data_IF_589226631594
#
_entry.id   IF_589226631594
#
_cell.length_a   1.000
_cell.length_b   1.000
_cell.length_c   1.000
_cell.angle_alpha   90.00
_cell.angle_beta   90.00
_cell.angle_gamma   90.00
#
_symmetry.space_group_name_H-M   'P 1'
#
loop_
_entity.id
_entity.type
_entity.pdbx_description
1 polymer ?
#
# COMPACT_ATOMS: atom_id res chain seq x y z
N UNK A 1 23.05 -17.85 -8.69
CA UNK A 1 22.83 -17.21 -10.23
C UNK A 1 21.48 -17.77 -11.03
N UNK A 2 20.64 -18.13 -10.26
CA UNK A 2 19.65 -19.18 -10.73
C UNK A 2 17.97 -18.37 -10.52
N UNK A 3 18.18 -17.38 -10.15
CA UNK A 3 16.25 -16.74 -10.21
C UNK A 3 15.99 -15.48 -11.09
N UNK A 4 16.89 -15.43 -11.79
CA UNK A 4 16.13 -14.65 -13.44
C UNK A 4 15.77 -15.49 -14.91
N UNK A 5 15.41 -16.41 -14.80
CA UNK A 5 14.88 -17.23 -15.85
C UNK A 5 13.29 -17.76 -15.95
N UNK A 6 13.18 -17.40 -14.14
CA UNK A 6 11.70 -18.24 -13.35
C UNK A 6 10.61 -16.86 -14.02
N UNK A 7 11.26 -15.77 -13.84
CA UNK A 7 10.11 -14.87 -14.03
C UNK A 7 9.33 -14.26 -15.63
N UNK A 8 10.15 -14.73 -16.88
CA UNK A 8 9.62 -14.59 -17.63
C UNK A 8 8.72 -16.02 -17.97
N UNK A 9 8.26 -16.76 -17.36
CA UNK A 9 7.13 -17.96 -17.29
C UNK A 9 6.07 -17.59 -16.65
N UNK A 10 6.29 -16.36 -16.16
CA UNK A 10 5.19 -16.06 -15.06
C UNK A 10 4.09 -14.94 -15.65
N UNK A 11 3.17 -14.79 -16.37
CA UNK A 11 1.98 -14.65 -16.84
C UNK A 11 1.84 -13.31 -16.17
N UNK A 12 1.61 -11.96 -17.03
CA UNK A 12 0.97 -10.85 -15.64
C UNK A 12 -0.09 -10.93 -15.05
N UNK A 13 -0.06 -11.35 -13.48
CA UNK A 13 -1.37 -10.91 -13.14
C UNK A 13 -1.11 -10.04 -12.36
N UNK A 14 -1.63 -8.76 -12.33
CA UNK A 14 -2.80 -7.51 -11.58
C UNK A 14 -3.56 -7.89 -10.89
N UNK A 15 -4.03 -6.96 -9.81
CA UNK A 15 -5.05 -6.48 -8.86
C UNK A 15 -5.48 -5.40 -8.49
N UNK A 16 -6.77 -4.89 -8.05
CA UNK A 16 -7.16 -3.71 -7.82
C UNK A 16 -7.17 -4.10 -6.33
N UNK A 17 -7.74 -3.10 -5.49
CA UNK A 17 -7.26 -3.36 -3.87
C UNK A 17 -8.03 -2.53 -2.88
N UNK A 18 -9.25 -2.52 -3.07
CA UNK A 18 -10.06 -1.47 -2.41
C UNK A 18 -10.38 -1.63 -1.19
N UNK A 19 -10.40 -0.95 -0.26
CA UNK A 19 -10.88 -1.15 1.06
C UNK A 19 -12.62 -0.39 1.39
N UNK A 20 -13.17 -1.43 1.62
CA UNK A 20 -14.59 -1.45 1.91
C UNK A 20 -15.12 -0.44 2.59
N UNK A 21 -14.69 1.25 2.78
CA UNK A 21 -15.16 1.89 3.45
C UNK A 21 -16.03 3.08 2.82
N UNK A 22 -17.04 2.70 2.08
CA UNK A 22 -17.58 3.39 1.08
C UNK A 22 -17.50 3.09 -0.34
N UNK A 23 -18.38 3.82 -1.48
CA UNK A 23 -18.47 3.55 -2.70
C UNK A 23 -17.41 3.93 -3.31
N UNK A 24 -16.22 3.69 -4.40
CA UNK A 24 -15.46 4.03 -5.63
C UNK A 24 -16.09 5.69 -5.45
N UNK A 25 -14.65 6.52 -5.56
CA UNK A 25 -14.68 7.57 -5.95
C UNK A 25 -13.85 8.09 -7.13
N UNK A 26 -13.49 8.77 -7.80
CA UNK A 26 -12.60 9.17 -8.80
C UNK A 26 -11.33 8.73 -8.75
N UNK A 27 -10.85 9.09 -7.40
CA UNK A 27 -8.97 8.25 -7.74
C UNK A 27 -9.12 6.78 -7.22
N UNK A 28 -10.13 6.40 -6.56
CA UNK A 28 -10.04 5.21 -6.59
C UNK A 28 -10.82 4.25 -8.38
N UNK A 29 -11.10 4.67 -9.10
CA UNK A 29 -11.35 4.97 -10.60
C UNK A 29 -10.42 4.93 -11.36
N UNK A 30 -9.39 6.00 -11.12
CA UNK A 30 -8.52 6.31 -11.65
C UNK A 30 -7.33 4.93 -11.75
N UNK A 31 -7.21 4.61 -10.44
CA UNK A 31 -6.14 3.25 -10.04
C UNK A 31 -6.68 2.14 -10.57
N UNK A 32 -8.30 1.85 -10.66
CA UNK A 32 -9.25 0.71 -11.11
C UNK A 32 -8.92 0.54 -12.59
N UNK A 33 -9.33 1.68 -13.08
CA UNK A 33 -8.70 1.42 -14.62
C UNK A 33 -7.40 1.53 -15.23
N UNK A 34 -6.15 2.45 -14.42
CA UNK A 34 -5.21 1.62 -14.97
C UNK A 34 -4.51 0.32 -14.57
N UNK A 35 -5.07 -0.26 -13.76
CA UNK A 35 -4.17 -1.60 -13.11
C UNK A 35 -5.23 -2.67 -14.43
N UNK A 36 -6.51 -2.41 -14.45
CA UNK A 36 -6.88 -3.07 -15.33
C UNK A 36 -6.54 -3.03 -16.79
N UNK A 37 -6.44 -1.60 -17.63
CA UNK A 37 -5.63 -1.60 -18.31
C UNK A 37 -4.45 -2.18 -18.96
N UNK A 38 -3.62 -1.85 -17.64
CA UNK A 38 -2.27 -2.30 -17.42
C UNK A 38 -2.39 -4.07 -18.43
N UNK A 39 -3.19 -4.66 -17.16
CA UNK A 39 -3.13 -5.90 -17.18
C UNK A 39 -4.23 -6.59 -18.41
N UNK A 40 -4.95 -5.87 -19.05
CA UNK A 40 -5.36 -6.34 -20.51
C UNK A 40 -3.77 -5.90 -21.64
N UNK A 41 -3.68 -4.73 -21.54
CA UNK A 41 -2.93 -4.39 -22.43
C UNK A 41 -1.18 -5.71 -22.53
N UNK A 42 -1.06 -6.28 -21.82
CA UNK A 42 -0.42 -7.45 -21.07
C UNK A 42 -0.83 -8.71 -21.26
N UNK A 43 -2.20 -9.05 -21.82
CA UNK A 43 -2.92 -10.39 -21.70
C UNK A 43 -2.96 -11.09 -20.57
N UNK A 44 -2.62 -10.34 -19.25
CA UNK A 44 -3.31 -11.05 -17.99
C UNK A 44 -4.07 -11.00 -17.36
N UNK A 45 -3.88 -11.17 -15.90
CA UNK A 45 -5.31 -11.63 -14.92
C UNK A 45 -5.08 -10.22 -14.53
N UNK A 46 -6.36 -9.83 -14.26
CA UNK A 46 -7.10 -8.77 -13.30
C UNK A 46 -7.56 -9.68 -12.41
N UNK A 47 -7.24 -8.98 -11.17
CA UNK A 47 -7.89 -9.55 -9.79
C UNK A 47 -8.42 -8.35 -8.63
N UNK A 48 -9.29 -8.68 -8.30
CA UNK A 48 -9.88 -7.82 -7.23
C UNK A 48 -9.83 -8.59 -5.69
N UNK A 49 -9.72 -7.55 -4.94
CA UNK A 49 -9.09 -8.08 -3.30
C UNK A 49 -9.92 -7.33 -2.27
N UNK A 50 -10.94 -7.78 -1.54
CA UNK A 50 -11.35 -6.25 -0.92
C UNK A 50 -10.32 -6.73 0.63
N UNK A 51 -10.16 -5.42 0.75
CA UNK A 51 -9.04 -4.66 1.81
C UNK A 51 -10.02 -4.51 3.18
N UNK A 52 -10.64 -5.45 3.46
CA UNK A 52 -11.70 -5.34 5.04
C UNK A 52 -11.13 -6.00 6.24
N UNK A 53 -9.92 -5.76 6.51
CA UNK A 53 -9.22 -6.05 7.56
C UNK A 53 -9.13 -5.30 8.36
N UNK A 54 -9.20 -4.13 8.30
CA UNK A 54 -9.46 -3.05 9.36
C UNK A 54 -11.15 -2.47 9.56
N UNK A 55 -11.62 -3.36 10.43
CA UNK A 55 -13.11 -3.50 10.41
C UNK A 55 -13.54 -2.38 11.07
N UNK A 56 -12.78 -1.95 11.85
CA UNK A 56 -13.69 -0.43 12.38
C UNK A 56 -14.16 0.54 10.90
N UNK A 57 -13.30 0.44 10.13
CA UNK A 57 -13.69 1.37 8.78
C UNK A 57 -14.51 0.49 7.55
N UNK A 58 -14.96 -0.62 8.30
CA UNK A 58 -15.39 -1.28 6.64
C UNK A 58 -16.85 -0.88 6.71
N UNK A 59 -17.60 -0.30 5.44
CA UNK A 59 -19.06 0.22 5.85
C UNK A 59 -20.21 -1.11 5.18
N UNK A 60 -20.96 -0.82 5.45
CA UNK A 60 -21.66 -2.55 5.52
C UNK A 60 -22.32 -2.20 4.05
N UNK A 61 -22.05 -3.53 3.18
CA UNK A 61 -22.21 -3.43 1.35
C UNK A 61 -21.72 -2.84 0.52
N UNK A 62 -20.72 -2.14 1.08
CA UNK A 62 -19.66 -1.64 0.53
C UNK A 62 -18.85 -2.19 -0.12
N UNK A 63 -18.03 -3.38 0.19
CA UNK A 63 -17.24 -4.41 -0.67
C UNK A 63 -18.70 -4.81 -2.32
N UNK A 64 -19.60 -5.19 -1.79
CA UNK A 64 -20.94 -5.60 -3.12
C UNK A 64 -20.81 -3.86 -3.85
N UNK A 65 -21.01 -3.11 -3.40
CA UNK A 65 -21.70 -1.93 -4.18
C UNK A 65 -19.83 -1.49 -4.90
N UNK A 66 -18.70 -1.46 -4.80
CA UNK A 66 -17.33 -1.56 -5.47
C UNK A 66 -17.74 -2.51 -6.34
N UNK A 67 -18.05 -3.91 -5.91
CA UNK A 67 -17.69 -4.98 -7.55
C UNK A 67 -19.28 -4.59 -8.56
N UNK A 68 -19.95 -3.94 -8.04
CA UNK A 68 -20.75 -3.18 -9.12
C UNK A 68 -20.80 -2.57 -10.14
N UNK A 69 -19.91 -1.36 -8.86
CA UNK A 69 -19.57 -0.41 -9.69
C UNK A 69 -18.66 -0.57 -11.20
N UNK A 70 -17.49 -1.52 -10.54
CA UNK A 70 -16.42 -1.97 -11.59
C UNK A 70 -17.49 -2.49 -12.38
N UNK A 71 -17.61 -3.66 -12.13
CA UNK A 71 -19.01 -3.79 -13.44
C UNK A 71 -19.70 -3.09 -13.87
N UNK A 72 -20.13 -1.93 -14.08
CA UNK A 72 -20.43 -0.98 -14.65
C UNK A 72 -19.99 -0.22 -15.85
N UNK A 73 -18.53 0.14 -15.26
CA UNK A 73 -17.17 0.61 -15.81
C UNK A 73 -17.07 -0.27 -16.95
N UNK A 74 -17.64 -1.93 -16.87
CA UNK A 74 -16.91 -2.58 -17.62
C UNK A 74 -15.96 -3.58 -17.27
N UNK A 75 -15.13 -3.29 -16.20
CA UNK A 75 -14.21 -3.64 -15.57
C UNK A 75 -14.49 -5.16 -14.70
N UNK A 76 -14.14 -6.04 -15.49
CA UNK A 76 -14.49 -7.95 -15.00
C UNK A 76 -13.10 -8.07 -14.50
N UNK A 77 -13.49 -8.98 -13.55
CA UNK A 77 -11.87 -9.85 -12.85
C UNK A 77 -11.63 -10.65 -13.62
N UNK A 78 -10.57 -11.82 -12.95
CA UNK A 78 -10.42 -12.98 -14.00
C UNK A 78 -10.54 -14.10 -12.82
N UNK A 79 -11.04 -13.76 -11.59
CA UNK A 79 -10.72 -15.05 -10.50
C UNK A 79 -11.88 -14.29 -9.51
N UNK A 80 -12.17 -15.33 -8.93
CA UNK A 80 -13.16 -14.86 -7.60
C UNK A 80 -11.99 -13.88 -6.98
N UNK A 81 -12.86 -12.62 -6.05
CA UNK A 81 -12.46 -11.79 -5.40
C UNK A 81 -12.25 -12.65 -4.21
N UNK A 82 -11.28 -11.76 -3.11
CA UNK A 82 -10.56 -12.16 -2.38
C UNK A 82 -11.21 -11.34 -1.01
N UNK A 83 -11.47 -11.44 0.24
CA UNK A 83 -11.39 -11.08 0.99
C UNK A 83 -10.78 -11.11 2.53
N UNK A 84 -9.75 -9.76 2.78
CA UNK A 84 -8.71 -10.11 3.90
C UNK A 84 -9.35 -10.67 5.13
N UNK A 85 -10.62 -10.10 5.53
CA UNK A 85 -11.15 -10.76 6.89
C UNK A 85 -11.26 -12.52 6.76
N UNK A 86 -10.88 -12.58 6.04
CA UNK A 86 -11.05 -14.01 5.61
C UNK A 86 -9.79 -15.47 5.52
N UNK A 87 -8.74 -14.37 6.28
CA UNK A 87 -7.47 -14.84 6.00
C UNK A 87 -6.64 -14.77 6.43
N UNK A 88 -6.92 -14.69 8.22
CA UNK A 88 -5.95 -14.59 8.85
C UNK A 88 -4.64 -15.62 9.45
N UNK A 89 -5.58 -16.94 9.06
CA UNK A 89 -4.22 -18.02 9.21
C UNK A 89 -3.24 -17.80 8.22
N UNK A 90 -3.25 -17.44 7.68
CA UNK A 90 -2.08 -17.17 6.17
C UNK A 90 -1.01 -15.87 7.27
N UNK A 91 -2.13 -14.41 7.45
CA UNK A 91 -1.13 -13.46 7.88
C UNK A 91 -0.46 -14.26 9.30
N UNK A 92 -1.05 -14.95 10.23
CA UNK A 92 -0.46 -15.71 11.94
C UNK A 92 0.92 -16.78 10.85
N UNK A 93 0.67 -17.19 9.77
CA UNK A 93 1.92 -18.31 9.48
C UNK A 93 3.26 -17.35 9.02
N UNK A 94 2.83 -16.06 8.30
CA UNK A 94 3.38 -14.90 7.73
C UNK A 94 4.73 -14.82 8.99
N UNK A 95 3.28 -13.88 9.58
CA UNK A 95 4.21 -13.54 11.10
C UNK A 95 4.90 -14.62 11.98
N UNK A 96 4.44 -15.83 12.19
CA UNK A 96 5.41 -16.90 12.88
C UNK A 96 6.63 -17.12 12.02
N UNK A 97 6.67 -16.91 10.38
CA UNK A 97 7.83 -17.42 9.99
C UNK A 97 8.91 -16.23 10.23
N UNK A 98 8.36 -14.54 10.25
CA UNK A 98 9.38 -13.84 10.29
C UNK A 98 9.75 -13.70 12.03
N UNK A 99 9.05 -14.34 13.13
CA UNK A 99 9.52 -14.55 14.50
C UNK A 99 10.46 -14.99 14.63
N UNK A 100 10.34 -16.65 13.93
CA UNK A 100 10.92 -17.72 13.79
C UNK A 100 12.43 -17.29 13.50
N UNK A 101 12.79 -16.14 12.03
CA UNK A 101 13.88 -15.39 12.13
C UNK A 101 14.00 -14.45 12.75
N UNK A 102 13.82 -13.85 13.85
CA UNK A 102 14.24 -13.22 14.75
C UNK A 102 13.88 -11.34 13.86
N UNK A 103 13.09 -11.60 13.02
CA UNK A 103 12.80 -10.30 11.88
C UNK A 103 12.19 -9.50 13.03
N UNK A 104 11.10 -10.14 14.05
CA UNK A 104 10.03 -9.01 14.64
C UNK A 104 10.32 -9.27 16.14
N UNK A 105 10.07 -8.36 16.52
CA UNK A 105 10.15 -7.81 18.45
C UNK A 105 8.79 -6.98 18.55
N UNK A 106 8.63 -7.61 20.11
CA UNK A 106 7.51 -6.64 20.33
C UNK A 106 7.62 -5.31 21.07
N UNK A 107 6.71 -4.48 21.12
CA UNK A 107 7.00 -3.02 21.45
C UNK A 107 5.67 -2.72 22.40
N UNK A 108 6.03 -2.11 23.18
CA UNK A 108 4.89 -1.97 24.76
C UNK A 108 4.80 0.16 23.92
N UNK A 109 5.31 0.25 23.63
CA UNK A 109 5.57 1.83 23.20
C UNK A 109 3.53 2.59 22.87
N UNK A 110 3.31 3.20 23.58
CA UNK A 110 2.30 4.29 23.08
C UNK A 110 2.77 5.67 21.99
N UNK A 111 1.84 5.70 21.30
CA UNK A 111 2.23 6.94 20.48
C UNK A 111 2.51 8.43 21.16
N UNK A 112 2.47 8.72 22.24
CA UNK A 112 2.54 9.71 23.16
C UNK A 112 4.61 9.70 23.63
N UNK A 113 4.58 8.23 23.89
CA UNK A 113 5.96 7.45 23.97
C UNK A 113 7.01 7.58 22.63
N UNK A 114 6.46 7.49 21.80
CA UNK A 114 7.10 7.71 20.82
C UNK A 114 7.34 8.90 19.54
N UNK A 115 6.27 9.54 20.51
CA UNK A 115 6.63 11.19 19.48
C UNK A 115 7.71 11.97 20.81
N UNK A 116 7.50 11.81 21.87
CA UNK A 116 8.58 12.13 23.00
C UNK A 116 10.15 11.66 22.47
N UNK A 117 10.30 10.45 22.36
CA UNK A 117 11.51 9.98 21.74
C UNK A 117 12.10 10.17 20.43
N UNK A 118 11.24 10.84 19.64
CA UNK A 118 11.30 11.36 18.33
C UNK A 118 11.86 13.13 18.74
N UNK A 119 11.05 13.16 19.55
CA UNK A 119 11.27 14.96 20.26
C UNK A 119 12.86 14.89 20.62
N UNK A 120 13.10 14.10 21.50
CA UNK A 120 14.60 13.97 21.94
C UNK A 120 15.84 13.87 21.14
N UNK A 121 14.85 12.76 20.02
CA UNK A 121 15.90 12.46 18.95
C UNK A 121 16.52 13.54 17.97
N UNK A 122 15.42 14.63 17.69
CA UNK A 122 15.78 16.05 16.77
C UNK A 122 16.45 17.00 17.34
N UNK A 123 17.02 16.74 18.73
CA UNK A 123 17.87 17.50 19.60
C UNK A 123 18.78 17.34 19.62
N UNK A 124 19.23 16.19 19.20
CA UNK A 124 20.58 15.86 18.92
C UNK A 124 21.38 16.26 17.61
N UNK A 125 22.05 17.15 17.58
CA UNK A 125 22.68 17.31 16.53
C UNK A 125 23.29 16.33 15.42
N UNK A 126 23.76 15.48 16.10
CA UNK A 126 24.39 14.03 14.97
C UNK A 126 23.44 13.28 14.64
N UNK A 127 21.84 13.63 14.98
CA UNK A 127 20.51 12.85 14.17
C UNK A 127 20.32 13.37 12.86
N UNK A 128 20.67 12.91 11.89
CA UNK A 128 20.15 13.12 10.71
C UNK A 128 18.15 12.88 10.70
N UNK A 129 17.84 13.84 10.94
CA UNK A 129 16.22 13.73 10.83
C UNK A 129 15.68 14.00 8.89
N UNK A 130 14.77 13.15 8.73
CA UNK A 130 14.56 13.02 7.14
C UNK A 130 14.51 14.97 6.61
N UNK A 131 13.48 15.48 7.43
CA UNK A 131 13.72 16.81 6.97
C UNK A 131 15.15 17.48 6.46
N UNK A 132 16.14 17.04 7.24
CA UNK A 132 17.71 17.47 6.69
C UNK A 132 17.85 17.15 5.54
N UNK A 133 17.54 15.74 5.05
CA UNK A 133 17.79 14.85 3.68
C UNK A 133 16.98 15.26 2.91
N UNK A 134 15.86 15.32 2.53
CA UNK A 134 14.83 16.03 1.70
C UNK A 134 14.78 17.37 1.89
N UNK A 135 15.71 18.40 1.36
CA UNK A 135 15.02 19.68 1.08
C UNK A 135 13.75 20.04 0.59
N UNK A 136 13.50 20.38 1.62
CA UNK A 136 11.61 20.66 1.61
C UNK A 136 10.93 20.58 0.13
N UNK A 137 10.20 19.68 0.24
CA UNK A 137 9.63 19.62 -0.43
C UNK A 137 7.83 19.72 -0.16
N UNK A 138 8.32 21.59 0.08
CA UNK A 138 6.58 22.10 0.35
C UNK A 138 5.77 21.44 -0.84
N UNK A 139 5.19 20.88 -0.91
CA UNK A 139 3.47 20.95 -1.36
C UNK A 139 2.82 19.44 -0.92
N UNK A 140 1.76 19.56 -0.12
CA UNK A 140 0.93 18.55 0.39
C UNK A 140 1.51 17.66 0.78
N UNK A 141 2.43 16.48 0.64
CA UNK A 141 2.36 15.09 0.91
C UNK A 141 2.00 14.89 2.49
N UNK A 142 1.24 13.98 2.68
CA UNK A 142 1.22 13.39 3.61
C UNK A 142 2.24 13.59 4.84
N UNK A 143 2.23 14.13 6.10
CA UNK A 143 2.99 13.89 6.52
C UNK A 143 3.58 12.40 6.97
N UNK A 144 4.91 12.08 6.32
CA UNK A 144 5.65 11.24 6.18
C UNK A 144 5.15 10.22 8.12
N UNK A 145 4.80 9.13 8.05
CA UNK A 145 5.10 8.51 9.35
C UNK A 145 6.68 8.26 9.92
N UNK A 146 6.56 9.39 10.80
CA UNK A 146 8.09 9.50 11.13
C UNK A 146 8.25 7.74 11.52
N UNK A 147 10.14 8.08 11.76
CA UNK A 147 10.46 6.70 11.38
C UNK A 147 10.37 6.54 12.96
N UNK A 148 10.27 4.66 13.68
CA UNK A 148 10.10 4.34 15.07
C UNK A 148 11.41 5.19 15.16
N UNK A 149 11.97 5.22 16.30
CA UNK A 149 13.11 5.14 17.34
C UNK A 149 13.93 4.06 17.51
N UNK A 150 13.35 2.90 17.24
CA UNK A 150 14.09 1.41 17.89
C UNK A 150 13.97 1.06 19.75
N UNK A 151 13.35 2.38 20.17
CA UNK A 151 13.15 2.06 21.62
C UNK A 151 13.00 1.14 22.33
N UNK A 152 12.47 -0.21 21.60
CA UNK A 152 12.07 -1.81 22.40
C UNK A 152 12.85 -2.50 21.49
N UNK A 153 13.68 -2.19 20.47
CA UNK A 153 14.12 -3.07 19.63
C UNK A 153 15.37 -4.19 19.96
N UNK A 154 15.58 -3.91 21.66
CA UNK A 154 17.01 -4.81 21.96
C UNK A 154 16.02 -4.91 23.62
N UNK A 155 14.49 -4.73 23.40
CA UNK A 155 13.86 -5.91 24.87
C UNK A 155 12.92 -4.28 25.40
N UNK A 156 11.74 -5.16 25.69
CA UNK A 156 10.34 -4.28 26.53
C UNK A 156 11.01 -3.94 27.78
N UNK A 157 11.20 -2.69 28.57
CA UNK A 157 10.98 -2.66 30.01
C UNK A 157 10.30 -3.12 30.73
N UNK A 158 11.21 -3.81 31.94
CA UNK A 158 10.45 -4.66 32.52
C UNK A 158 9.23 -4.12 32.98
N UNK A 159 8.47 -4.86 33.12
CA UNK A 159 7.08 -4.65 33.68
C UNK A 159 5.90 -4.44 32.44
N UNK A 160 6.69 -4.05 31.36
CA UNK A 160 5.86 -3.60 30.15
C UNK A 160 5.07 -4.61 29.40
N UNK A 161 3.89 -4.64 29.22
CA UNK A 161 3.55 -5.51 28.27
C UNK A 161 3.37 -5.50 27.08
N UNK A 162 3.71 -6.72 25.68
CA UNK A 162 3.57 -6.20 24.30
C UNK A 162 2.20 -5.74 24.07
N UNK A 163 2.38 -4.42 23.35
CA UNK A 163 0.97 -3.43 22.60
C UNK A 163 1.11 -3.89 21.27
N UNK A 164 2.30 -3.91 20.40
CA UNK A 164 2.50 -4.58 18.78
C UNK A 164 3.49 -4.90 18.93
N UNK A 165 3.80 -5.15 17.22
CA UNK A 165 4.97 -5.94 16.53
C UNK A 165 5.19 -5.67 15.98
N UNK A 166 6.55 -5.25 15.81
CA UNK A 166 7.40 -4.67 14.58
C UNK A 166 8.26 -5.53 14.12
N UNK A 167 8.35 -5.12 12.69
CA UNK A 167 9.88 -5.57 11.69
C UNK A 167 10.62 -4.95 11.71
N UNK A 168 11.69 -5.97 12.10
CA UNK A 168 13.59 -5.04 12.40
C UNK A 168 13.79 -4.58 10.71
N UNK A 169 13.17 -3.41 10.18
CA UNK A 169 13.89 -3.39 9.18
C UNK A 169 15.83 -3.15 8.98
N UNK A 170 15.92 -3.55 8.16
CA UNK A 170 17.59 -3.61 7.72
C UNK A 170 17.93 -2.53 7.13
N UNK A 171 19.38 -2.18 7.73
CA UNK A 171 20.29 -0.65 7.34
C UNK A 171 20.65 -0.52 5.62
N UNK A 172 19.39 -0.65 5.08
CA UNK A 172 19.94 -0.84 3.48
C UNK A 172 18.97 0.51 2.82
N UNK A 173 19.37 0.50 1.75
CA UNK A 173 19.01 1.47 0.90
C UNK A 173 18.28 1.11 -0.36
N UNK A 174 17.00 0.87 0.05
CA UNK A 174 16.25 -0.06 -1.45
C UNK A 174 15.85 0.83 -2.59
N UNK A 175 16.30 -0.01 -3.87
CA UNK A 175 16.62 1.10 -5.01
C UNK A 175 15.17 -0.53 -6.09
N UNK A 176 14.36 0.93 -6.29
CA UNK A 176 13.41 -0.10 -7.31
C UNK A 176 13.01 1.01 -8.83
N UNK A 177 12.66 0.22 -9.88
CA UNK A 177 12.30 1.18 -11.27
C UNK A 177 10.64 1.31 -10.76
N UNK A 178 10.42 2.36 -10.66
CA UNK A 178 8.40 2.31 -10.67
C UNK A 178 8.30 2.36 -12.30
N UNK A 179 7.38 2.04 -12.91
CA UNK A 179 6.60 2.14 -14.29
C UNK A 179 6.49 3.54 -15.07
N UNK A 180 6.13 4.30 -13.91
CA UNK A 180 5.36 5.42 -14.01
C UNK A 180 6.26 6.09 -13.90
N UNK A 181 6.92 6.72 -12.54
CA UNK A 181 7.70 7.61 -11.96
C UNK A 181 9.30 7.27 -12.20
N UNK A 182 9.72 6.28 -13.14
CA UNK A 182 11.17 5.62 -12.89
C UNK A 182 11.85 5.79 -11.90
N UNK A 183 13.36 5.38 -11.57
CA UNK A 183 13.88 5.47 -10.72
C UNK A 183 13.59 5.58 -9.26
N UNK A 184 13.53 4.74 -8.32
CA UNK A 184 12.40 5.01 -7.37
C UNK A 184 14.20 5.46 -5.80
N UNK A 185 14.40 5.14 -5.00
CA UNK A 185 15.67 4.70 -4.24
C UNK A 185 14.43 5.45 -2.69
N UNK A 186 14.84 4.73 -1.48
CA UNK A 186 14.68 4.91 -0.33
C UNK A 186 15.65 4.44 0.99
N UNK A 187 16.27 5.30 1.65
CA UNK A 187 16.47 4.61 2.86
C UNK A 187 15.60 4.02 3.98
N UNK A 188 15.92 3.13 4.44
CA UNK A 188 14.86 2.32 4.95
C UNK A 188 15.20 2.52 6.38
N UNK A 189 16.69 2.79 6.50
CA UNK A 189 16.47 2.86 8.75
C UNK A 189 15.99 4.62 8.50
N UNK A 190 16.59 5.20 8.21
CA UNK A 190 16.29 6.54 7.97
C UNK A 190 14.87 7.37 7.68
N UNK A 191 14.09 6.94 6.32
CA UNK A 191 12.95 6.88 6.00
C UNK A 191 12.32 6.34 6.50
N UNK A 192 12.05 5.00 7.07
CA UNK A 192 10.77 4.05 7.15
C UNK A 192 11.23 3.33 8.63
N UNK A 193 11.92 3.43 9.28
CA UNK A 193 12.37 2.43 10.64
C UNK A 193 11.38 1.46 11.17
N UNK A 194 11.39 0.72 11.78
CA UNK A 194 10.69 -0.27 12.28
C UNK A 194 9.04 -0.03 12.20
N UNK A 195 8.50 -0.70 11.41
CA UNK A 195 6.78 -0.95 11.05
C UNK A 195 6.36 -1.22 11.71
N UNK A 196 4.93 -1.29 11.85
CA UNK A 196 3.84 -2.42 13.03
C UNK A 196 3.95 -3.84 11.64
N UNK A 197 3.65 -5.13 12.07
CA UNK A 197 2.97 -5.86 11.74
C UNK A 197 2.06 -6.18 12.34
N UNK A 198 1.61 -6.13 14.02
CA UNK A 198 0.32 -6.43 14.32
C UNK A 198 0.68 -5.51 15.24
N UNK A 199 -1.01 -4.92 15.43
CA UNK A 199 -1.14 -3.39 15.82
C UNK A 199 -1.61 -3.73 17.23
N UNK A 200 -2.00 -3.20 18.10
CA UNK A 200 -1.94 -3.22 19.55
C UNK A 200 -3.67 -3.57 20.05
N UNK A 201 -4.73 -2.99 19.00
CA UNK A 201 -6.00 -3.69 18.85
C UNK A 201 -6.15 -5.43 18.08
N UNK A 202 -4.82 -5.90 18.31
CA UNK A 202 -5.05 -7.40 17.64
C UNK A 202 -5.01 -7.50 16.35
N UNK A 203 -5.51 -6.32 15.49
CA UNK A 203 -5.36 -6.46 14.10
C UNK A 203 -4.17 -6.41 13.17
N UNK A 204 -4.36 -7.24 12.07
CA UNK A 204 -2.59 -7.23 10.97
C UNK A 204 -2.77 -5.71 10.42
N UNK A 205 -1.62 -5.39 10.42
CA UNK A 205 -1.12 -4.01 9.91
C UNK A 205 -0.96 -4.29 8.07
N UNK A 206 -1.63 -3.36 7.27
CA UNK A 206 -1.45 -3.09 6.37
C UNK A 206 -0.29 -3.77 5.61
N UNK A 207 0.91 -3.76 5.78
CA UNK A 207 2.09 -3.97 5.38
C UNK A 207 2.01 -5.24 5.73
N UNK A 208 2.02 -5.95 6.26
CA UNK A 208 2.26 -7.42 6.17
C UNK A 208 0.65 -7.79 4.91
N UNK A 209 -0.36 -7.55 5.59
CA UNK A 209 -1.13 -8.16 5.07
C UNK A 209 -1.42 -8.34 3.38
N UNK A 210 -0.99 -6.75 2.69
CA UNK A 210 -0.73 -6.44 1.35
C UNK A 210 0.21 -7.77 0.64
N UNK A 211 1.43 -7.97 1.66
CA UNK A 211 2.11 -8.30 0.97
C UNK A 211 2.17 -10.34 0.86
N UNK A 212 1.77 -10.21 2.26
CA UNK A 212 1.15 -11.95 2.00
C UNK A 212 -0.15 -12.13 1.35
N UNK A 213 -0.92 -11.16 0.69
CA UNK A 213 -1.73 -11.58 -0.27
C UNK A 213 -1.15 -11.52 -1.53
N UNK A 214 -0.47 -10.58 -1.83
CA UNK A 214 -0.26 -10.36 -3.08
C UNK A 214 1.08 -12.20 -3.63
N UNK A 215 2.26 -12.25 -2.26
CA UNK A 215 2.66 -13.11 -2.68
C UNK A 215 1.81 -14.67 -3.33
N UNK A 216 0.22 -14.56 -2.33
CA UNK A 216 -0.61 -15.82 -2.03
C UNK A 216 -0.92 -15.75 -3.41
N UNK A 217 -1.69 -14.85 -3.80
CA UNK A 217 -2.49 -14.46 -5.07
C UNK A 217 -1.16 -14.60 -6.43
N UNK A 218 -0.32 -14.38 -6.44
CA UNK A 218 1.21 -14.88 -7.37
C UNK A 218 1.01 -13.40 -8.42
N UNK A 219 0.62 -12.08 -7.28
CA UNK A 219 0.68 -10.90 -8.23
C UNK A 219 2.32 -10.48 -8.90
N UNK A 220 2.29 -10.51 -9.57
CA UNK A 220 3.36 -9.65 -10.49
C UNK A 220 3.36 -8.33 -10.82
N UNK A 221 2.22 -7.72 -10.89
CA UNK A 221 2.75 -6.05 -11.12
C UNK A 221 1.23 -5.55 -10.24
N UNK A 222 1.97 -4.29 -9.76
CA UNK A 222 1.04 -3.92 -8.75
C UNK A 222 0.64 -2.43 -9.80
N UNK A 223 -0.07 -1.95 -9.50
CA UNK A 223 -0.99 -0.21 -10.22
C UNK A 223 -1.59 0.24 -9.26
N UNK A 224 -1.26 1.48 -8.48
CA UNK A 224 -1.73 1.84 -7.61
C UNK A 224 -1.49 3.41 -7.38
N UNK A 225 -2.12 3.97 -6.69
CA UNK A 225 -2.03 5.62 -6.51
C UNK A 225 -0.70 6.16 -5.77
N UNK A 226 -0.21 6.84 -6.39
CA UNK A 226 1.23 7.47 -6.01
C UNK A 226 1.32 7.96 -4.00
N UNK A 227 0.40 8.31 -3.55
CA UNK A 227 0.24 8.10 -1.73
C UNK A 227 0.90 7.18 -1.38
N UNK A 228 1.23 5.52 -2.29
CA UNK A 228 1.66 4.83 -1.65
C UNK A 228 2.50 4.21 -2.00
N UNK A 229 3.40 5.24 -2.43
CA UNK A 229 4.80 4.91 -2.85
C UNK A 229 6.02 4.74 -2.17
N UNK A 230 5.83 5.42 -0.91
CA UNK A 230 6.47 5.73 0.63
C UNK A 230 5.88 4.07 1.10
N UNK A 231 5.45 3.33 0.06
CA UNK A 231 5.41 1.73 1.19
C UNK A 231 5.69 1.10 0.63
N UNK A 232 6.56 0.99 -0.40
CA UNK A 232 7.02 0.49 -1.56
C UNK A 232 8.22 -0.21 -1.51
N UNK A 233 9.42 0.42 -0.96
CA UNK A 233 10.53 -0.05 -0.13
C UNK A 233 10.32 -1.29 0.87
N UNK A 234 9.61 -0.32 2.33
CA UNK A 234 9.23 -1.57 3.32
C UNK A 234 8.52 -2.90 2.64
N UNK A 235 7.41 -3.19 1.55
CA UNK A 235 6.77 -4.38 1.19
C UNK A 235 7.80 -5.30 0.44
N UNK A 236 8.19 -4.51 -0.50
CA UNK A 236 9.48 -4.95 -1.70
C UNK A 236 10.48 -5.85 0.05
N UNK A 237 11.15 -5.07 0.42
CA UNK A 237 11.80 -6.00 2.30
C UNK A 237 11.35 -7.35 2.62
N UNK A 238 9.72 -6.65 2.72
CA UNK A 238 9.08 -7.62 3.90
C UNK A 238 8.80 -9.03 2.86
N UNK A 239 8.64 -9.02 1.44
CA UNK A 239 8.18 -10.32 0.63
C UNK A 239 9.48 -10.81 0.75
N UNK A 240 10.73 -9.97 0.44
CA UNK A 240 12.02 -11.06 0.38
C UNK A 240 12.01 -11.69 2.01
N UNK A 241 11.92 -11.29 2.76
CA UNK A 241 11.99 -12.08 4.44
C UNK A 241 10.81 -13.03 4.13
N UNK A 242 9.81 -13.35 3.62
CA UNK A 242 8.99 -14.03 3.44
C UNK A 242 9.16 -14.75 2.11
N UNK A 243 10.29 -14.98 1.47
CA UNK A 243 10.97 -15.60 0.04
C UNK A 243 9.83 -15.49 -0.75
N UNK A 244 9.16 -14.21 -1.02
CA UNK A 244 8.57 -13.68 -1.76
C UNK A 244 9.07 -12.98 -3.26
N UNK A 245 8.99 -12.97 -4.47
CA UNK A 245 9.56 -11.90 -5.34
C UNK A 245 8.38 -10.60 -5.10
N UNK A 246 9.33 -9.58 -5.31
CA UNK A 246 8.38 -8.43 -4.91
C UNK A 246 7.86 -8.08 -6.57
N UNK A 247 6.81 -7.92 -6.31
CA UNK A 247 6.03 -6.89 -7.58
C UNK A 247 6.65 -6.06 -8.81
N UNK A 248 6.60 -6.30 -9.87
CA UNK A 248 7.01 -4.53 -10.64
C UNK A 248 5.84 -3.76 -10.21
N UNK A 249 6.18 -2.59 -9.78
CA UNK A 249 5.02 -1.27 -9.38
C UNK A 249 5.01 -0.44 -10.56
N UNK A 250 4.05 0.94 -10.33
CA UNK A 250 3.77 1.47 -11.29
C UNK A 250 2.78 2.85 -10.74
N UNK A 251 3.61 3.77 -9.77
CA UNK A 251 2.47 4.25 -9.10
C UNK A 251 1.97 4.99 -10.12
N UNK A 252 0.45 5.54 -10.48
CA UNK A 252 -0.31 6.58 -10.62
C UNK A 252 -0.66 8.20 -10.28
N UNK A 253 -0.55 9.04 -11.20
CA UNK A 253 -1.37 10.32 -10.39
C UNK A 253 -2.13 10.52 -9.53
N UNK A 254 -2.36 11.34 -8.28
CA UNK A 254 -3.64 11.58 -7.44
C UNK A 254 -4.23 12.26 -8.04
N UNK A 255 -5.95 11.95 -7.81
CA UNK A 255 -6.76 13.15 -8.14
C UNK A 255 -6.94 14.00 -7.25
N UNK A 256 -6.81 14.78 -7.30
CA UNK A 256 -6.69 16.38 -6.43
C UNK A 256 -8.02 17.40 -6.28
N UNK A 257 -8.32 17.46 -5.48
CA UNK A 257 -9.94 18.31 -5.24
C UNK A 257 -9.02 20.09 -5.72
N UNK A 258 -9.81 20.63 -5.41
CA UNK A 258 -9.40 22.42 -6.17
C UNK A 258 -8.81 23.26 -5.11
N UNK A 259 -8.44 22.50 -3.91
CA UNK A 259 -7.55 22.84 -3.00
C UNK A 259 -5.88 22.48 -2.49
N UNK A 260 -5.92 21.16 -4.22
CA UNK A 260 -4.73 20.38 -4.34
C UNK A 260 -4.35 19.54 -3.31
N UNK A 261 -5.68 19.06 -2.38
CA UNK A 261 -5.70 18.11 -1.39
C UNK A 261 -6.24 16.45 -2.43
N UNK A 262 -5.79 15.46 -1.67
CA UNK A 262 -5.92 14.01 -2.68
C UNK A 262 -7.39 14.23 -1.93
N UNK A 263 -8.27 13.80 -3.57
CA UNK A 263 -9.96 13.15 -3.18
C UNK A 263 -9.22 11.98 -2.52
N UNK A 264 -10.22 11.76 -1.22
CA UNK A 264 -10.59 10.18 -0.36
C UNK A 264 -11.80 10.80 -0.11
N UNK A 265 -12.31 9.28 0.57
CA UNK A 265 -13.56 9.17 1.25
C UNK A 265 -13.78 10.20 2.33
N UNK A 266 -12.50 10.27 3.09
CA UNK A 266 -12.60 11.29 4.30
C UNK A 266 -12.60 12.91 4.09
N UNK A 267 -12.69 13.11 2.81
CA UNK A 267 -12.39 14.48 2.09
C UNK A 267 -14.30 14.90 1.55
N UNK A 268 -14.84 14.01 1.48
CA UNK A 268 -16.40 13.74 1.19
C UNK A 268 -16.46 13.97 -0.45
N UNK A 269 -15.23 12.78 -0.97
CA UNK A 269 -15.15 12.83 -2.27
C UNK A 269 -16.54 12.34 -2.69
N UNK A 270 -16.82 12.75 -3.95
CA UNK A 270 -18.34 12.78 -3.99
C UNK A 270 -18.60 10.76 -4.67
N UNK A 271 -19.30 10.14 -4.57
CA UNK A 271 -19.46 8.83 -5.29
C UNK A 271 -19.65 9.00 -7.03
N UNK A 272 -18.83 8.03 -7.21
CA UNK A 272 -19.20 7.63 -8.54
C UNK A 272 -20.79 7.78 -9.48
N UNK A 273 -20.45 8.48 -10.26
CA UNK A 273 -21.33 8.22 -11.40
C UNK A 273 -21.55 7.22 -12.13
N UNK A 274 -22.55 6.42 -12.46
CA UNK A 274 -22.48 5.48 -13.07
C UNK A 274 -23.77 5.66 -14.29
N UNK A 275 -24.33 6.84 -14.10
CA UNK A 275 -25.29 6.46 -15.76
C UNK A 275 -24.72 7.15 -16.71
N UNK A 276 -23.61 7.60 -16.63
CA UNK A 276 -22.58 7.95 -17.78
C UNK A 276 -21.80 7.49 -17.60
N UNK A 277 -21.26 6.26 -17.62
CA UNK A 277 -19.75 5.53 -17.78
C UNK A 277 -19.06 5.85 -18.82
N UNK A 278 -19.28 6.36 -19.69
CA UNK A 278 -18.41 6.61 -20.65
C UNK A 278 -17.23 7.98 -20.85
N UNK A 279 -18.48 8.74 -20.02
CA UNK A 279 -17.60 10.37 -19.75
C UNK A 279 -16.79 9.95 -18.36
N UNK A 280 -17.17 9.31 -17.60
CA UNK A 280 -16.77 9.36 -16.31
C UNK A 280 -15.56 8.43 -16.61
N UNK A 281 -14.99 7.22 -16.93
CA UNK A 281 -14.05 6.67 -17.95
C UNK A 281 -13.32 8.05 -18.61
N UNK A 282 -13.51 8.45 -19.34
CA UNK A 282 -12.79 9.66 -20.28
C UNK A 282 -12.31 10.58 -19.31
N UNK A 283 -13.08 11.09 -18.03
CA UNK A 283 -12.40 11.98 -16.95
C UNK A 283 -11.29 11.41 -16.42
N UNK A 284 -11.47 9.91 -16.06
CA UNK A 284 -10.42 9.18 -15.32
C UNK A 284 -9.24 8.73 -16.17
N UNK A 285 -9.30 8.96 -17.70
CA UNK A 285 -8.31 8.54 -18.63
C UNK A 285 -7.38 10.41 -18.56
N UNK A 286 -8.11 11.19 -18.68
CA UNK A 286 -7.55 12.47 -18.67
C UNK A 286 -6.92 12.84 -17.74
N UNK A 287 -7.56 12.26 -16.03
CA UNK A 287 -6.71 12.16 -14.98
C UNK A 287 -5.05 11.71 -14.88
N UNK A 288 -5.34 10.55 -15.66
CA UNK A 288 -3.90 10.13 -15.98
C UNK A 288 -2.88 10.90 -17.30
N UNK A 289 -3.22 12.09 -17.62
CA UNK A 289 -2.77 12.74 -18.41
C UNK A 289 -2.86 12.84 -19.87
N UNK A 290 -4.02 11.63 -20.51
CA UNK A 290 -4.26 11.38 -21.49
C UNK A 290 -4.81 12.45 -22.20
N UNK A 291 -4.98 12.32 -24.14
CA UNK A 291 -5.99 13.35 -24.14
C UNK A 291 -7.58 12.71 -24.21
N UNK A 292 -8.79 13.53 -24.24
CA UNK A 292 -9.96 12.97 -23.93
C UNK A 292 -9.89 11.94 -25.39
N UNK A 293 -10.69 10.73 -25.06
CA UNK A 293 -10.55 9.96 -26.71
C UNK A 293 -12.41 10.60 -26.95
N UNK A 294 -12.75 10.18 -28.09
CA UNK A 294 -13.82 10.33 -28.71
C UNK A 294 -14.91 10.30 -28.53
N UNK A 295 -15.96 10.24 -28.12
CA UNK A 295 -17.42 9.76 -27.88
C UNK A 295 -18.00 9.44 -29.03
N UNK A 296 -18.35 8.37 -28.87
CA UNK A 296 -19.35 8.20 -30.75
C UNK A 296 -20.37 8.54 -30.11
N UNK A 297 -21.16 9.34 -30.31
CA UNK A 297 -22.54 9.63 -30.50
C UNK A 297 -23.47 8.64 -30.67
#
# INVERSE_FOLDING_TARGET
MLHRSERSERGYVGRFAPSPSGPLHDGSLVAAMASYLDARAHHGQWLVRIEDIDTPRVADGADRLIMQQLQAFGMHWDAEPVWQSQRHAIYQAAFDTLLAQALVYGCACTRQEISIALAKLARNPDYKSIDSLTGACADGAMASERPYPGTCRHGIPHGRQVRAWRFIVPPIQEHFNDRWLGPQRQDLQLEVGDFILKRADGLWAYQLVVVVDDGAQGITHIVRGADLLSSTARQRVLARSLNLDPPSVMHVPLVLDEQGHKLSKQNHATALDCTDTVKTLNLAWQRLGFKPLPVAD
#
